data_IF_760702652733
#
_entry.id   IF_760702652733
#
_cell.length_a   1.000
_cell.length_b   1.000
_cell.length_c   1.000
_cell.angle_alpha   90.00
_cell.angle_beta   90.00
_cell.angle_gamma   90.00
#
_symmetry.space_group_name_H-M   'P 1'
#
loop_
_entity.id
_entity.type
_entity.pdbx_description
1 polymer ?
#
# COMPACT_ATOMS: atom_id res chain seq x y z
N UNK A 1 6.63 8.63 10.17
CA UNK A 1 4.76 8.14 10.01
C UNK A 1 5.77 7.19 9.02
N UNK A 2 5.15 5.65 9.00
CA UNK A 2 5.51 4.52 8.26
C UNK A 2 5.64 5.12 6.83
N UNK A 3 4.91 5.90 5.95
CA UNK A 3 4.88 6.70 4.85
C UNK A 3 5.90 7.36 4.34
N UNK A 4 6.97 7.55 5.18
CA UNK A 4 8.01 8.60 4.67
C UNK A 4 8.99 7.95 4.63
N UNK A 5 8.75 6.21 4.56
CA UNK A 5 10.02 4.77 3.90
C UNK A 5 10.26 5.17 1.86
N UNK A 6 10.75 6.05 1.36
CA UNK A 6 10.42 6.64 0.09
C UNK A 6 11.73 5.66 -0.51
N UNK A 7 12.41 4.98 0.25
CA UNK A 7 13.37 3.74 -0.37
C UNK A 7 13.27 2.32 -0.05
N UNK A 8 11.48 2.07 0.77
CA UNK A 8 10.82 0.93 0.88
C UNK A 8 10.23 0.55 -0.18
N UNK A 9 10.93 -1.42 -0.48
CA UNK A 9 10.85 -2.02 -2.20
C UNK A 9 9.93 -3.06 -1.83
N UNK A 10 9.51 -3.45 -0.64
CA UNK A 10 8.81 -4.29 -0.32
C UNK A 10 7.47 -4.04 0.85
N UNK A 11 6.30 -4.15 1.05
CA UNK A 11 5.54 -3.97 1.98
C UNK A 11 4.38 -5.23 2.16
N UNK A 12 4.84 -6.10 3.20
CA UNK A 12 3.71 -7.10 3.53
C UNK A 12 2.77 -6.82 4.61
N UNK A 13 1.25 -6.68 4.25
CA UNK A 13 0.80 -6.37 5.33
C UNK A 13 -0.49 -7.65 4.71
N UNK A 14 -0.32 -8.87 4.74
CA UNK A 14 -0.68 -9.91 4.43
C UNK A 14 -1.37 -10.26 5.86
N UNK A 15 -2.86 -11.37 6.32
CA UNK A 15 -3.66 -11.86 6.79
C UNK A 15 -3.61 -10.80 8.20
N UNK A 16 -4.37 -9.70 7.44
CA UNK A 16 -4.70 -8.33 8.59
C UNK A 16 -6.00 -8.53 8.33
N UNK A 17 -6.69 -7.35 9.40
CA UNK A 17 -8.01 -7.20 9.28
C UNK A 17 -8.32 -5.79 8.71
N UNK A 18 -7.17 -5.27 7.87
CA UNK A 18 -7.49 -4.09 7.25
C UNK A 18 -8.72 -3.85 6.11
N UNK A 19 -9.33 -2.79 6.88
CA UNK A 19 -10.44 -2.39 6.01
C UNK A 19 -10.59 -1.63 4.87
N UNK A 20 -9.52 -0.83 4.96
CA UNK A 20 -8.93 0.58 4.55
C UNK A 20 -7.72 0.83 4.10
N UNK A 21 -7.20 1.00 3.20
CA UNK A 21 -5.79 1.73 3.04
C UNK A 21 -5.70 3.33 2.68
N UNK A 22 -4.88 3.55 3.70
CA UNK A 22 -4.89 5.05 4.08
C UNK A 22 -4.42 5.48 2.23
N UNK A 23 -4.71 7.20 1.87
CA UNK A 23 -4.16 7.69 0.87
C UNK A 23 -2.83 7.72 0.47
N UNK A 24 -2.12 7.98 1.58
CA UNK A 24 -0.67 8.04 1.89
C UNK A 24 -0.02 6.75 1.36
N UNK A 25 -0.30 5.96 1.13
CA UNK A 25 0.44 4.78 0.47
C UNK A 25 1.21 5.05 -0.87
N UNK A 26 0.55 6.05 -1.26
CA UNK A 26 1.31 6.53 -2.73
C UNK A 26 1.97 6.99 -2.41
N UNK A 27 2.99 7.78 -1.33
CA UNK A 27 4.07 8.22 -0.99
C UNK A 27 5.25 7.27 -0.94
N UNK A 28 4.92 5.86 -0.56
CA UNK A 28 5.99 5.07 -1.04
C UNK A 28 6.58 4.79 -2.01
N UNK A 29 7.27 5.57 -3.01
CA UNK A 29 7.37 6.00 -3.90
C UNK A 29 8.32 5.06 -5.38
N UNK A 30 9.02 3.88 -4.17
CA UNK A 30 9.81 2.95 -4.78
C UNK A 30 9.05 1.52 -4.65
N UNK A 31 8.21 1.60 -3.53
CA UNK A 31 7.54 0.41 -3.66
C UNK A 31 7.11 -0.65 -5.13
N UNK A 32 7.75 -1.61 -4.75
CA UNK A 32 7.74 -2.63 -5.72
C UNK A 32 6.61 -3.42 -5.56
N UNK A 33 6.38 -4.26 -4.06
CA UNK A 33 5.62 -4.90 -4.01
C UNK A 33 4.84 -4.82 -2.43
N UNK A 34 3.52 -5.10 -2.89
CA UNK A 34 2.05 -4.69 -2.34
C UNK A 34 1.82 -5.94 -1.90
N UNK A 35 1.92 -6.45 -1.03
CA UNK A 35 1.33 -7.47 -0.39
C UNK A 35 0.06 -7.40 0.69
N UNK A 36 -1.24 -7.44 0.09
CA UNK A 36 -2.43 -7.02 0.91
C UNK A 36 -3.46 -8.36 1.26
N UNK A 37 -2.85 -9.25 0.52
CA UNK A 37 -3.63 -10.66 0.85
C UNK A 37 -4.16 -10.87 2.17
N UNK A 38 -5.64 -11.80 2.16
CA UNK A 38 -6.19 -12.20 3.16
C UNK A 38 -6.79 -10.96 4.59
N UNK A 39 -6.79 -10.02 3.52
CA UNK A 39 -7.62 -8.63 4.53
C UNK A 39 -8.85 -8.29 3.85
N UNK A 40 -9.68 -7.35 4.78
CA UNK A 40 -10.90 -6.96 4.75
C UNK A 40 -11.37 -6.05 3.64
N UNK A 41 -10.29 -5.41 2.69
CA UNK A 41 -9.97 -4.05 2.05
C UNK A 41 -11.51 -4.30 0.61
N UNK A 42 -12.51 -3.60 0.95
CA UNK A 42 -13.19 -2.99 0.05
C UNK A 42 -13.23 -2.46 -1.72
N UNK A 43 -11.95 -1.22 -1.25
CA UNK A 43 -11.90 -0.53 -2.14
C UNK A 43 -9.84 -0.37 -1.85
N UNK A 44 -9.47 -0.17 -2.78
CA UNK A 44 -7.66 0.40 -3.03
C UNK A 44 -8.27 2.08 -3.21
N UNK A 45 -7.71 3.01 -2.72
CA UNK A 45 -7.22 4.56 -2.93
C UNK A 45 -7.12 4.58 -4.85
N UNK A 46 -8.25 5.32 -5.19
CA UNK A 46 -7.99 6.07 -6.28
C UNK A 46 -6.81 6.09 -7.12
N UNK A 47 -5.65 6.67 -6.43
CA UNK A 47 -3.97 7.22 -6.43
C UNK A 47 -3.54 5.65 -6.68
N UNK A 48 -3.72 4.54 -6.11
CA UNK A 48 -2.65 3.84 -6.14
C UNK A 48 -2.07 2.83 -7.67
N UNK A 49 -3.26 3.41 -8.97
CA UNK A 49 -2.80 3.58 -9.98
C UNK A 49 -1.51 3.95 -10.34
N UNK A 50 -1.47 5.19 -9.92
CA UNK A 50 0.39 5.72 -9.96
C UNK A 50 1.46 4.96 -9.82
N UNK A 51 1.45 3.98 -9.52
CA UNK A 51 2.47 3.02 -8.90
C UNK A 51 3.40 2.87 -10.51
N UNK A 52 2.12 2.72 -11.41
CA UNK A 52 3.14 2.23 -12.91
C UNK A 52 3.35 3.57 -13.62
N UNK A 53 2.85 4.80 -13.81
CA UNK A 53 3.11 6.02 -14.06
C UNK A 53 4.63 6.74 -14.16
#
# INVERSE_FOLDING_TARGET
TLWTLSQLTALYLNDNQLTRLPSEIVCLTSLVTLDLSNNKLRNLPSEIGRFYS
#
